data_IF_707945853259
#
_entry.id   IF_707945853259
#
_cell.length_a   1.000
_cell.length_b   1.000
_cell.length_c   1.000
_cell.angle_alpha   90.00
_cell.angle_beta   90.00
_cell.angle_gamma   90.00
#
_symmetry.space_group_name_H-M   'P 1'
#
loop_
_entity.id
_entity.type
_entity.pdbx_description
1 polymer ?
#
# COMPACT_ATOMS: atom_id res chain seq x y z
N UNK A 1 0.26 -12.07 2.79
CA UNK A 1 0.27 -11.43 1.48
C UNK A 1 -1.48 -11.46 0.20
N UNK A 2 -1.15 -10.35 0.40
CA UNK A 2 -3.05 -9.80 -0.04
C UNK A 2 -2.40 -10.60 -1.82
N UNK A 3 -2.93 -11.73 -2.29
CA UNK A 3 -3.59 -12.66 -3.29
C UNK A 3 -4.83 -11.26 -3.83
N UNK A 4 -4.43 -10.37 -4.51
CA UNK A 4 -6.02 -10.08 -5.38
C UNK A 4 -5.54 -11.11 -7.12
N UNK A 5 -6.63 -12.06 -6.49
CA UNK A 5 -6.85 -12.86 -7.69
C UNK A 5 -8.35 -12.47 -8.44
N UNK A 6 -7.98 -11.51 -9.24
CA UNK A 6 -8.91 -10.75 -10.07
C UNK A 6 -8.54 -11.03 -11.63
N UNK A 7 -10.18 -12.14 -12.00
CA UNK A 7 -10.22 -12.63 -13.11
C UNK A 7 -9.96 -11.94 -14.46
N UNK A 8 -10.72 -10.37 -14.41
CA UNK A 8 -10.51 -9.16 -15.41
C UNK A 8 -9.42 -8.46 -15.11
N UNK A 9 -8.42 -9.06 -14.45
CA UNK A 9 -7.02 -8.15 -15.01
C UNK A 9 -6.30 -8.16 -16.03
N UNK A 10 -6.83 -8.69 -17.39
CA UNK A 10 -6.27 -8.76 -18.49
C UNK A 10 -6.91 -8.14 -18.72
N UNK A 11 -8.10 -7.24 -18.86
CA UNK A 11 -9.03 -6.32 -19.35
C UNK A 11 -8.64 -4.86 -18.68
N UNK A 12 -7.61 -4.80 -17.84
CA UNK A 12 -7.67 -3.75 -16.85
C UNK A 12 -6.34 -2.80 -17.99
N UNK A 13 -6.61 -1.53 -18.24
CA UNK A 13 -5.74 -0.48 -19.11
C UNK A 13 -4.49 0.09 -17.67
N UNK A 14 -3.27 -0.52 -17.87
CA UNK A 14 -2.49 -0.20 -17.39
C UNK A 14 -1.62 1.21 -17.80
N UNK A 15 -2.02 1.63 -17.06
CA UNK A 15 -1.00 3.21 -17.11
C UNK A 15 -0.25 3.32 -15.79
N UNK A 16 1.14 3.28 -15.97
CA UNK A 16 2.00 3.57 -15.11
C UNK A 16 1.66 4.45 -14.40
N UNK A 17 1.77 4.06 -12.21
CA UNK A 17 1.14 4.95 -11.71
C UNK A 17 2.66 5.38 -11.28
N UNK A 18 3.86 5.35 -11.43
CA UNK A 18 5.15 5.96 -11.23
C UNK A 18 6.70 5.49 -12.08
N UNK A 19 7.08 6.58 -12.26
CA UNK A 19 8.07 6.81 -13.12
C UNK A 19 9.39 6.90 -12.84
N UNK A 20 10.36 6.36 -13.45
CA UNK A 20 11.56 6.43 -12.92
C UNK A 20 12.32 7.77 -13.19
N UNK A 21 12.91 8.26 -12.64
CA UNK A 21 13.78 9.59 -13.11
C UNK A 21 15.27 9.65 -12.67
N UNK A 22 15.77 9.54 -14.07
CA UNK A 22 17.27 9.20 -14.11
C UNK A 22 18.21 10.19 -13.40
N UNK A 23 17.32 11.45 -13.69
CA UNK A 23 18.13 12.88 -13.21
C UNK A 23 18.57 12.79 -11.94
N UNK A 24 17.33 12.48 -11.09
CA UNK A 24 17.52 11.92 -9.68
C UNK A 24 17.34 10.52 -8.60
N UNK A 25 17.84 9.82 -9.89
CA UNK A 25 17.77 7.98 -9.12
C UNK A 25 16.90 7.76 -8.48
N UNK A 26 15.68 8.27 -8.75
CA UNK A 26 14.26 8.36 -8.15
C UNK A 26 13.14 7.74 -8.49
N UNK A 27 12.14 7.13 -8.33
CA UNK A 27 11.07 6.53 -8.56
C UNK A 27 9.65 7.88 -8.19
N UNK A 28 9.22 8.42 -8.89
CA UNK A 28 8.69 9.38 -8.59
C UNK A 28 7.16 9.01 -9.13
N UNK A 29 6.03 9.50 -8.14
CA UNK A 29 4.37 9.36 -8.43
C UNK A 29 4.12 10.29 -9.86
N UNK A 30 3.60 9.91 -10.47
CA UNK A 30 2.59 9.92 -11.72
C UNK A 30 1.41 10.74 -11.42
N UNK A 31 0.90 12.07 -11.95
CA UNK A 31 0.07 12.70 -11.37
C UNK A 31 -1.33 11.54 -11.42
N UNK A 32 -1.27 10.31 -12.07
CA UNK A 32 -2.53 9.80 -11.96
C UNK A 32 -2.51 8.90 -10.98
N UNK A 33 -1.70 8.57 -9.95
CA UNK A 33 -1.40 8.16 -8.72
C UNK A 33 -1.93 9.63 -7.33
N UNK A 34 -1.41 10.33 -7.62
CA UNK A 34 -1.82 11.93 -6.96
C UNK A 34 -3.47 11.93 -7.18
N UNK A 35 -4.35 11.99 -7.90
CA UNK A 35 -5.09 12.37 -8.60
C UNK A 35 -6.24 11.13 -8.10
N UNK A 36 -5.74 10.21 -7.52
CA UNK A 36 -6.28 8.68 -7.38
C UNK A 36 -7.20 8.44 -8.81
N UNK A 37 -6.65 8.59 -9.83
CA UNK A 37 -7.28 7.85 -11.15
C UNK A 37 -7.22 6.91 -11.50
N UNK A 38 -6.39 5.97 -10.90
CA UNK A 38 -5.89 4.49 -11.24
C UNK A 38 -7.36 3.48 -11.26
N UNK A 39 -7.53 3.31 -12.20
CA UNK A 39 -8.50 2.17 -12.48
C UNK A 39 -8.53 0.94 -11.49
N UNK A 40 -7.22 0.82 -11.36
CA UNK A 40 -7.06 -0.45 -10.41
C UNK A 40 -7.24 -0.30 -9.21
N UNK A 41 -6.92 1.00 -8.55
CA UNK A 41 -7.48 1.50 -7.08
C UNK A 41 -8.63 1.51 -7.14
N UNK A 42 -9.72 2.32 -8.15
CA UNK A 42 -10.75 1.97 -7.72
C UNK A 42 -11.69 0.98 -8.10
N UNK A 43 -11.04 0.06 -8.46
CA UNK A 43 -11.72 -1.73 -8.10
C UNK A 43 -11.29 -1.81 -7.24
N UNK A 44 -10.36 -1.52 -6.52
CA UNK A 44 -9.92 -2.30 -4.98
C UNK A 44 -10.46 -1.89 -4.28
N UNK A 45 -10.59 -0.16 -4.11
CA UNK A 45 -12.03 0.55 -3.66
C UNK A 45 -13.19 -0.15 -3.38
N UNK A 46 -14.05 -0.43 -4.48
CA UNK A 46 -15.12 -0.78 -5.32
C UNK A 46 -15.15 -2.15 -4.33
N UNK A 47 -14.32 -3.40 -4.62
CA UNK A 47 -14.43 -4.77 -3.95
C UNK A 47 -14.85 -4.95 -2.58
N UNK A 48 -13.57 -3.41 -1.92
CA UNK A 48 -13.68 -3.53 -0.26
C UNK A 48 -14.76 -2.74 0.35
N UNK A 49 -15.56 -2.03 -0.64
CA UNK A 49 -16.37 -1.47 -0.04
C UNK A 49 -15.75 0.20 1.06
N UNK A 50 -14.82 0.62 0.36
CA UNK A 50 -14.25 1.85 0.90
C UNK A 50 -13.42 2.95 -0.20
N UNK A 51 -13.13 3.67 0.64
CA UNK A 51 -12.91 5.67 -0.55
C UNK A 51 -11.79 5.13 -1.44
N UNK A 52 -11.75 5.48 -2.03
CA UNK A 52 -10.10 5.52 -2.89
C UNK A 52 -9.44 5.88 -2.00
N UNK A 53 -9.37 7.20 -1.29
CA UNK A 53 -8.52 8.03 -0.12
C UNK A 53 -8.18 7.40 0.62
N UNK A 54 -9.16 5.96 1.47
CA UNK A 54 -8.55 5.01 2.29
C UNK A 54 -7.47 3.53 2.02
N UNK A 55 -8.03 3.67 0.05
CA UNK A 55 -6.80 2.81 0.11
C UNK A 55 -5.13 3.26 -0.08
N UNK A 56 -5.33 4.57 -1.02
CA UNK A 56 -4.08 6.03 -0.93
C UNK A 56 -3.55 5.56 0.09
N UNK A 57 -4.18 5.96 1.44
CA UNK A 57 -3.74 6.07 2.74
C UNK A 57 -3.05 5.07 3.25
N UNK A 58 -3.81 3.79 2.78
CA UNK A 58 -3.18 2.23 3.12
C UNK A 58 -1.95 1.96 2.16
N UNK A 59 -1.81 2.37 1.14
CA UNK A 59 -0.92 2.34 0.16
C UNK A 59 0.46 2.90 0.94
N UNK A 60 -0.03 4.85 1.35
CA UNK A 60 1.35 4.97 2.05
C UNK A 60 1.78 4.68 3.71
N UNK A 61 0.72 4.12 4.15
CA UNK A 61 0.83 3.83 5.33
C UNK A 61 1.87 2.57 5.17
N UNK A 62 1.59 1.52 4.62
CA UNK A 62 2.85 0.71 4.18
C UNK A 62 3.62 0.60 3.35
N UNK A 63 3.97 1.83 2.84
CA UNK A 63 5.31 2.66 2.17
C UNK A 63 6.24 3.40 3.34
N UNK A 64 5.45 4.30 4.20
CA UNK A 64 6.04 4.57 5.60
C UNK A 64 6.52 3.28 6.20
N UNK A 65 6.03 2.21 6.64
CA UNK A 65 6.77 0.74 7.09
C UNK A 65 7.63 0.25 6.98
N UNK A 66 7.94 0.03 5.94
CA UNK A 66 8.50 -0.44 4.90
C UNK A 66 9.52 0.65 4.98
N UNK A 67 9.81 1.76 4.85
CA UNK A 67 10.54 2.77 5.29
C UNK A 67 11.39 2.48 6.93
N UNK A 68 10.50 2.65 7.64
CA UNK A 68 11.11 2.45 9.12
C UNK A 68 11.85 1.10 9.05
N UNK A 69 11.45 -0.20 8.33
CA UNK A 69 11.93 -1.60 8.62
C UNK A 69 13.32 -1.83 8.02
N UNK A 70 13.55 -1.06 7.16
CA UNK A 70 15.13 -0.32 6.35
C UNK A 70 15.56 0.57 7.27
N UNK A 71 15.32 1.31 7.60
CA UNK A 71 16.02 2.06 8.92
C UNK A 71 16.07 1.58 9.66
N UNK A 72 15.69 0.94 10.31
CA UNK A 72 16.11 -0.10 11.30
C UNK A 72 16.74 -1.42 11.34
N UNK A 73 16.52 -1.76 10.11
CA UNK A 73 17.39 -2.65 9.53
C UNK A 73 19.04 -2.30 9.24
N UNK A 74 19.43 -1.41 9.25
CA UNK A 74 20.71 -0.99 9.22
C UNK A 74 21.26 -1.33 10.61
N UNK A 75 20.72 -1.34 11.68
CA UNK A 75 21.89 -1.89 13.35
C UNK A 75 21.00 -3.64 12.80
N UNK A 76 20.25 -4.01 12.27
CA UNK A 76 19.17 -5.32 12.33
C UNK A 76 18.93 -5.53 11.30
N UNK A 77 19.47 -6.33 10.33
CA UNK A 77 19.52 -6.71 8.93
C UNK A 77 18.51 -7.82 8.92
N UNK A 78 18.22 -8.24 9.40
CA UNK A 78 16.85 -9.52 9.67
C UNK A 78 15.64 -9.03 9.51
N UNK A 79 15.65 -7.99 10.04
CA UNK A 79 14.01 -7.14 9.80
C UNK A 79 13.23 -6.97 8.26
N UNK A 80 14.37 -7.29 7.37
CA UNK A 80 13.91 -6.77 5.68
C UNK A 80 13.32 -8.18 5.46
N UNK A 81 13.82 -9.36 6.21
CA UNK A 81 13.66 -11.01 5.92
C UNK A 81 12.08 -10.85 5.99
N UNK A 82 11.60 -11.82 4.92
CA UNK A 82 10.19 -11.80 4.17
C UNK A 82 8.90 -12.19 5.36
N UNK A 83 9.52 -13.02 6.30
CA UNK A 83 8.36 -12.99 7.98
C UNK A 83 8.43 -12.47 9.05
N UNK A 84 9.48 -10.69 8.90
CA UNK A 84 9.18 -9.99 9.23
C UNK A 84 8.61 -8.90 8.65
N UNK A 85 8.81 -8.70 7.54
CA UNK A 85 7.80 -8.05 6.63
C UNK A 85 6.58 -8.47 6.85
N UNK A 86 5.93 -9.83 6.86
CA UNK A 86 4.95 -10.16 6.73
C UNK A 86 4.24 -9.85 8.62
N UNK A 87 5.41 -10.40 9.09
CA UNK A 87 4.26 -9.67 10.72
C UNK A 87 4.26 -8.46 10.99
N UNK A 88 5.12 -7.35 10.66
CA UNK A 88 4.71 -5.85 10.34
C UNK A 88 3.24 -6.06 9.45
N UNK A 89 3.23 -6.21 8.80
CA UNK A 89 2.15 -6.22 7.56
C UNK A 89 0.75 -6.27 8.54
N UNK A 90 0.97 -7.79 9.68
CA UNK A 90 -0.69 -8.64 9.79
C UNK A 90 -0.62 -7.09 11.24
N UNK A 91 0.99 -6.96 12.24
CA UNK A 91 0.24 -5.91 12.87
C UNK A 91 -0.51 -4.66 12.57
N UNK A 92 -0.10 -4.24 11.70
CA UNK A 92 -0.46 -3.15 10.50
C UNK A 92 -1.81 -3.62 10.62
N UNK A 93 -2.52 -4.78 10.04
CA UNK A 93 -3.87 -4.85 10.03
C UNK A 93 -5.07 -4.89 11.47
N UNK A 94 -3.85 -5.70 12.58
CA UNK A 94 -4.74 -5.56 13.64
C UNK A 94 -4.85 -4.31 14.50
N UNK A 95 -3.89 -2.99 14.41
CA UNK A 95 -3.78 -2.17 14.71
C UNK A 95 -5.35 -1.23 14.16
N UNK A 96 -5.39 -1.66 12.87
CA UNK A 96 -6.68 -0.74 11.30
C UNK A 96 -7.78 -1.37 12.45
N UNK A 97 -8.18 -2.57 12.79
CA UNK A 97 -9.40 -3.15 13.36
C UNK A 97 -10.04 -2.86 14.32
N UNK A 98 -8.65 -2.58 15.61
CA UNK A 98 -8.72 -2.05 16.88
C UNK A 98 -8.92 -0.40 16.71
N UNK A 99 -8.53 0.18 15.75
CA UNK A 99 -8.97 1.44 15.62
C UNK A 99 -10.54 1.44 14.85
N UNK A 100 -11.00 1.06 14.02
CA UNK A 100 -12.09 1.11 13.61
C UNK A 100 -13.50 0.51 14.75
N UNK A 101 -12.90 -0.63 15.78
CA UNK A 101 -13.85 -0.66 16.64
C UNK A 101 -14.16 0.12 17.70
N UNK A 102 -12.64 0.77 17.69
CA UNK A 102 -13.15 1.85 19.01
C UNK A 102 -13.56 3.08 18.56
N UNK A 103 -13.84 3.01 17.84
CA UNK A 103 -14.61 4.73 16.80
C UNK A 103 -15.86 4.46 16.39
N UNK A 104 -16.86 3.24 16.80
CA UNK A 104 -17.87 2.50 16.33
C UNK A 104 -18.79 2.73 17.91
N UNK A 105 -18.35 3.35 19.00
CA UNK A 105 -18.33 3.27 20.38
C UNK A 105 -18.90 5.11 20.75
N UNK A 106 -19.32 6.05 19.64
CA UNK A 106 -20.07 7.18 19.91
C UNK A 106 -21.32 7.58 18.83
#
# INVERSE_FOLDING_TARGET
>A
MIFVNDPDLDTLNLNDLMMFDASNDRIEPTDLLDMGQSELIGRIANRWDVSIDEVLLNIKMRAQIKVIIVEAARTRPELVEADMVGQANNMFWLLMNELQDGDGRN
#
